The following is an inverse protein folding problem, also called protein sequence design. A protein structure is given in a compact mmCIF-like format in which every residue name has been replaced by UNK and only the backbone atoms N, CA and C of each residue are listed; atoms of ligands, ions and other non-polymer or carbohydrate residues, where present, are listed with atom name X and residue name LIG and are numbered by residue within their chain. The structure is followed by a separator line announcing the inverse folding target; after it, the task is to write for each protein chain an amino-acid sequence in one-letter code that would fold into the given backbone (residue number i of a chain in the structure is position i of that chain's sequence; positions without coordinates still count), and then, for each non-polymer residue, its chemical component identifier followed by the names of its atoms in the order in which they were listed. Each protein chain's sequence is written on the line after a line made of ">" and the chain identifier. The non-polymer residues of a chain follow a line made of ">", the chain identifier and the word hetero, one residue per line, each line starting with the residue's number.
data_IF_569332207264
#
_entry.id   IF_569332207264
#
_cell.length_a   1.000
_cell.length_b   1.000
_cell.length_c   1.000
_cell.angle_alpha   90.00
_cell.angle_beta   90.00
_cell.angle_gamma   90.00
#
_symmetry.space_group_name_H-M   'P 1'
#
loop_
_entity.id
_entity.type
_entity.pdbx_description
1 polymer ?
#
# COMPACT_ATOMS: atom_id res chain seq x y z
N UNK A 1 -11.70 -3.87 31.11
CA UNK A 1 -11.17 -3.64 29.95
C UNK A 1 -9.48 -3.62 30.60
N UNK A 2 -8.95 -4.79 29.51
CA UNK A 2 -7.43 -5.27 30.02
C UNK A 2 -6.74 -5.04 28.56
N UNK A 3 -7.02 -4.92 27.79
CA UNK A 3 -6.41 -5.79 26.59
C UNK A 3 -5.84 -4.51 25.03
N UNK A 4 -4.99 -3.95 26.03
CA UNK A 4 -3.74 -2.87 25.27
C UNK A 4 -2.79 -3.80 24.85
N UNK A 5 -2.58 -3.73 23.56
CA UNK A 5 -1.21 -4.26 22.79
C UNK A 5 -0.79 -3.62 22.86
N UNK A 6 0.88 -3.60 23.58
CA UNK A 6 2.17 -2.74 23.60
C UNK A 6 2.08 -2.26 22.25
N UNK A 7 2.08 -0.55 21.74
CA UNK A 7 2.01 0.09 20.44
C UNK A 7 3.49 -0.10 19.91
N UNK A 8 3.41 -0.38 18.47
CA UNK A 8 4.75 -0.92 17.76
C UNK A 8 6.39 0.34 18.45
N UNK A 9 7.23 0.46 18.21
CA UNK A 9 8.23 2.13 18.23
C UNK A 9 7.68 2.26 16.77
N UNK A 10 6.55 3.29 16.89
CA UNK A 10 6.82 4.99 16.02
C UNK A 10 8.01 5.60 15.97
N UNK A 11 8.22 5.60 14.77
CA UNK A 11 9.76 6.26 14.55
C UNK A 11 8.99 7.70 13.89
N UNK A 12 10.06 8.71 13.68
CA UNK A 12 9.77 9.99 12.53
C UNK A 12 9.01 9.81 11.15
N UNK A 13 8.46 10.25 10.74
CA UNK A 13 7.50 10.24 9.21
C UNK A 13 8.78 10.54 8.01
N UNK A 14 8.82 9.64 7.28
CA UNK A 14 9.61 9.89 6.14
C UNK A 14 9.24 11.62 5.44
N UNK A 15 10.11 12.35 5.77
CA UNK A 15 9.63 13.47 4.80
C UNK A 15 9.91 13.48 2.98
N UNK A 16 9.17 14.17 2.76
CA UNK A 16 8.92 14.76 1.29
C UNK A 16 7.39 14.10 0.98
N UNK A 17 6.77 13.52 -0.67
CA UNK A 17 5.96 13.28 -0.56
C UNK A 17 5.78 11.67 -1.78
N UNK A 18 4.37 11.07 -1.35
CA UNK A 18 4.62 9.75 -2.24
C UNK A 18 3.34 10.15 -3.08
N UNK A 19 3.98 9.79 -4.38
CA UNK A 19 2.64 9.62 -5.81
C UNK A 19 2.68 8.09 -5.92
N UNK A 20 0.96 8.01 -5.31
CA UNK A 20 0.43 6.62 -5.74
C UNK A 20 -0.08 6.25 -7.17
N UNK A 21 0.41 5.94 -8.06
CA UNK A 21 -0.15 5.34 -9.42
C UNK A 21 -0.73 3.96 -9.72
N UNK A 22 -1.71 4.11 -9.72
CA UNK A 22 -2.39 2.59 -10.29
C UNK A 22 -3.03 1.79 -11.72
N UNK A 23 -3.07 1.12 -12.11
CA UNK A 23 -3.35 0.96 -13.47
C UNK A 23 -4.59 -0.75 -12.99
N UNK A 24 -5.21 -0.33 -13.54
CA UNK A 24 -6.19 -1.76 -14.15
C UNK A 24 -6.09 -2.43 -15.60
N UNK A 25 -5.51 -3.20 -15.31
CA UNK A 25 -5.35 -4.50 -17.11
C UNK A 25 -6.25 -5.07 -16.80
N UNK A 26 -5.94 -5.92 -16.33
CA UNK A 26 -6.80 -7.69 -15.92
C UNK A 26 -7.05 -8.03 -14.84
N UNK A 27 -7.71 -7.94 -14.05
CA UNK A 27 -7.86 -7.85 -12.75
C UNK A 27 -8.74 -8.98 -12.46
N UNK A 28 -8.49 -9.89 -13.02
CA UNK A 28 -9.47 -11.52 -13.35
C UNK A 28 -8.89 -12.02 -12.04
N UNK A 29 -10.03 -12.56 -11.60
CA UNK A 29 -9.54 -13.31 -10.08
C UNK A 29 -10.50 -14.86 -9.80
N UNK A 30 -9.75 -15.73 -9.05
CA UNK A 30 -10.33 -16.78 -8.47
C UNK A 30 -10.09 -16.55 -7.11
N UNK A 31 -11.32 -16.53 -6.42
CA UNK A 31 -10.99 -16.17 -4.78
C UNK A 31 -10.64 -14.69 -5.01
N UNK A 32 -9.75 -14.39 -3.84
CA UNK A 32 -9.15 -13.38 -3.87
C UNK A 32 -7.90 -13.21 -4.48
N UNK A 33 -7.16 -14.36 -5.56
CA UNK A 33 -6.16 -14.41 -6.21
C UNK A 33 -6.46 -13.98 -7.66
N UNK A 34 -5.22 -13.14 -8.33
CA UNK A 34 -5.16 -13.00 -9.22
C UNK A 34 -4.87 -14.12 -10.38
N UNK A 35 -5.66 -14.21 -11.45
CA UNK A 35 -4.86 -15.24 -12.48
C UNK A 35 -3.99 -14.94 -13.36
N UNK A 36 -3.15 -15.68 -13.67
CA UNK A 36 -1.93 -15.32 -14.71
C UNK A 36 -3.07 -14.45 -15.82
N UNK A 37 -2.05 -13.35 -16.53
CA UNK A 37 -2.49 -12.41 -17.74
C UNK A 37 -1.37 -12.10 -18.53
N UNK A 38 -1.43 -12.47 -19.46
CA UNK A 38 -0.20 -11.64 -20.41
C UNK A 38 -0.01 -10.05 -20.71
N UNK A 39 -1.43 -9.75 -20.71
CA UNK A 39 -1.76 -8.33 -20.71
C UNK A 39 -0.88 -7.70 -19.58
N UNK A 40 -0.86 -8.21 -18.35
CA UNK A 40 -0.86 -7.66 -17.32
C UNK A 40 0.95 -7.85 -17.58
N UNK A 41 1.32 -8.59 -17.42
CA UNK A 41 2.84 -9.15 -17.85
C UNK A 41 3.81 -8.00 -18.53
N UNK A 42 2.98 -7.64 -19.92
CA UNK A 42 3.07 -6.55 -20.72
C UNK A 42 3.13 -5.46 -20.25
N UNK A 43 2.53 -5.46 -19.67
CA UNK A 43 1.72 -3.77 -18.64
C UNK A 43 3.39 -3.38 -17.87
N UNK A 44 3.28 -4.45 -17.29
CA UNK A 44 4.09 -4.15 -16.25
C UNK A 44 5.97 -3.99 -16.32
N UNK A 45 6.23 -5.06 -17.84
CA UNK A 45 7.23 -4.63 -18.14
C UNK A 45 7.54 -3.31 -18.76
N UNK A 46 6.96 -2.49 -19.31
CA UNK A 46 6.49 -0.92 -20.26
C UNK A 46 6.72 -0.47 -19.00
N UNK A 47 5.70 -0.59 -17.75
CA UNK A 47 5.92 0.42 -16.28
C UNK A 47 7.04 -0.33 -15.85
N UNK A 48 7.73 -0.96 -15.87
CA UNK A 48 9.10 -1.07 -15.36
C UNK A 48 10.31 0.08 -15.81
N UNK A 49 10.18 0.31 -16.75
CA UNK A 49 11.05 0.88 -18.14
C UNK A 49 11.11 2.63 -17.22
N UNK A 50 9.30 2.62 -17.34
CA UNK A 50 9.12 4.01 -16.78
C UNK A 50 9.46 4.12 -15.51
N UNK A 51 9.15 3.06 -14.58
CA UNK A 51 9.97 3.12 -12.77
C UNK A 51 11.14 3.04 -12.95
N UNK A 52 12.02 2.89 -14.12
CA UNK A 52 13.47 3.13 -13.96
C UNK A 52 14.02 4.47 -14.70
N UNK A 53 12.89 5.00 -15.08
CA UNK A 53 13.31 6.18 -15.60
C UNK A 53 12.93 6.99 -14.62
N UNK A 54 11.61 7.07 -14.18
CA UNK A 54 11.93 8.06 -12.83
C UNK A 54 12.63 7.44 -11.67
N UNK A 55 13.44 6.71 -11.46
CA UNK A 55 14.35 6.36 -9.92
C UNK A 55 15.43 7.45 -11.04
N UNK A 56 15.56 7.18 -11.71
CA UNK A 56 17.05 8.08 -11.93
C UNK A 56 16.73 9.61 -12.18
N UNK A 57 15.77 10.11 -11.70
CA UNK A 57 15.16 11.93 -11.93
C UNK A 57 15.99 12.05 -10.13
N UNK A 58 16.70 13.41 -10.40
CA UNK A 58 17.13 13.82 -8.80
C UNK A 58 16.54 14.25 -7.79
N UNK A 59 14.93 14.84 -8.17
CA UNK A 59 13.50 14.96 -7.09
C UNK A 59 13.38 13.60 -6.49
N UNK A 60 13.29 12.44 -7.47
CA UNK A 60 12.95 11.22 -7.12
C UNK A 60 13.90 10.35 -5.65
N UNK A 61 13.56 9.91 -4.64
CA UNK A 61 14.51 9.63 -3.79
C UNK A 61 14.23 8.00 -3.75
N UNK A 62 13.15 7.57 -4.19
CA UNK A 62 12.47 5.91 -4.61
C UNK A 62 11.67 6.15 -5.59
N UNK A 63 11.45 4.44 -6.12
CA UNK A 63 10.46 3.82 -6.51
C UNK A 63 10.14 2.38 -6.34
N UNK A 64 8.74 2.24 -6.38
CA UNK A 64 8.62 0.92 -6.23
C UNK A 64 7.73 0.36 -6.90
N UNK A 65 7.52 -0.51 -7.61
CA UNK A 65 6.65 -1.20 -8.66
C UNK A 65 5.93 -2.46 -8.07
N UNK A 66 4.84 -2.92 -7.99
CA UNK A 66 4.01 -3.99 -7.45
C UNK A 66 3.05 -4.47 -8.23
N UNK A 67 3.10 -6.00 -8.32
CA UNK A 67 2.00 -6.36 -9.11
C UNK A 67 1.27 -6.89 -8.10
N UNK A 68 -0.38 -6.93 -8.22
CA UNK A 68 -0.92 -7.21 -7.28
C UNK A 68 -1.57 -9.18 -7.42
N UNK A 69 -1.28 -9.59 -6.28
CA UNK A 69 -1.20 -11.05 -6.19
C UNK A 69 -2.78 -11.48 -5.93
N UNK A 70 -3.32 -10.90 -4.68
CA UNK A 70 -4.34 -10.69 -4.16
C UNK A 70 -5.58 -9.45 -3.92
N UNK A 71 -6.34 -9.11 -4.30
CA UNK A 71 -7.49 -8.83 -3.88
C UNK A 71 -8.62 -9.05 -2.78
N UNK A 72 -8.56 -8.88 -1.52
CA UNK A 72 -9.75 -9.65 -0.63
C UNK A 72 -11.02 -8.95 -0.96
N UNK A 73 -12.09 -10.16 -1.29
CA UNK A 73 -13.42 -9.81 -2.28
C UNK A 73 -14.59 -8.82 -0.82
N UNK A 74 -13.70 -8.04 -0.91
CA UNK A 74 -14.72 -6.91 -0.02
C UNK A 74 -15.70 -5.93 -0.74
N UNK A 75 -16.75 -5.49 -0.89
CA UNK A 75 -17.06 -4.25 -1.80
C UNK A 75 -16.38 -3.00 -1.55
N UNK A 76 -16.78 -2.22 -2.71
CA UNK A 76 -15.08 -1.38 -3.00
C UNK A 76 -14.10 -1.57 -3.25
N UNK A 77 -13.37 -2.74 -3.11
CA UNK A 77 -11.90 -3.05 -3.03
C UNK A 77 -11.27 -2.58 -4.07
N UNK A 78 -9.83 -1.86 -4.35
CA UNK A 78 -9.26 -0.95 -5.65
C UNK A 78 -9.18 -2.61 -6.41
N UNK A 79 -9.50 -2.23 -7.34
CA UNK A 79 -9.46 -3.57 -8.40
C UNK A 79 -7.78 -3.05 -9.63
N UNK A 80 -6.69 -2.71 -8.86
CA UNK A 80 -5.78 -2.40 -9.24
C UNK A 80 -5.28 -3.36 -9.16
N UNK A 81 -4.57 -4.46 -10.60
CA UNK A 81 -3.77 -4.97 -10.77
C UNK A 81 -1.93 -4.92 -10.73
N UNK A 82 -1.77 -3.91 -11.02
CA UNK A 82 -0.44 -3.08 -10.89
C UNK A 82 -0.40 -1.71 -10.06
N UNK A 83 0.31 -1.41 -8.95
CA UNK A 83 0.74 -0.50 -8.14
C UNK A 83 2.00 0.38 -8.34
N UNK A 84 2.60 1.31 -8.47
CA UNK A 84 3.35 2.16 -7.93
C UNK A 84 3.77 3.45 -7.25
N UNK A 85 4.36 2.99 -6.04
CA UNK A 85 4.51 4.35 -5.47
C UNK A 85 5.93 5.23 -5.67
N UNK A 86 5.64 6.31 -5.49
CA UNK A 86 7.63 6.91 -6.16
C UNK A 86 7.41 8.28 -5.03
N UNK A 87 8.63 7.81 -4.49
CA UNK A 87 8.38 9.08 -2.99
C UNK A 87 9.81 10.28 -3.55
N UNK A 88 8.81 11.13 -3.37
CA UNK A 88 9.51 12.80 -4.33
C UNK A 88 9.99 13.26 -3.12
N UNK A 89 11.00 14.01 -3.00
CA UNK A 89 11.79 14.78 -2.19
C UNK A 89 10.93 15.99 -1.77
N UNK A 90 9.84 16.55 -2.38
CA UNK A 90 9.41 17.72 -2.09
C UNK A 90 8.10 17.74 -2.90
N UNK A 91 6.95 19.00 -2.00
CA UNK A 91 5.79 19.00 -2.78
C UNK A 91 5.50 19.79 -4.18
N UNK A 92 6.48 20.76 -4.67
CA UNK A 92 6.64 21.20 -6.34
C UNK A 92 6.84 19.94 -7.07
N UNK A 93 7.83 19.52 -6.67
CA UNK A 93 8.35 17.98 -7.73
C UNK A 93 7.45 16.87 -7.69
N UNK A 94 6.60 17.13 -6.56
CA UNK A 94 5.46 15.89 -6.89
C UNK A 94 4.34 16.45 -7.33
N UNK A 95 4.52 17.57 -7.42
CA UNK A 95 3.23 17.92 -7.94
C UNK A 95 3.29 18.21 -9.78
N UNK A 96 4.95 18.54 -9.74
CA UNK A 96 5.43 18.50 -11.17
C UNK A 96 5.17 17.00 -11.85
N UNK A 97 5.92 16.47 -10.98
CA UNK A 97 5.88 14.63 -11.75
C UNK A 97 4.52 14.00 -11.68
N UNK A 98 3.45 14.76 -11.22
CA UNK A 98 2.16 14.00 -11.10
C UNK A 98 1.63 14.13 -12.90
N UNK A 99 1.96 15.71 -13.46
CA UNK A 99 1.19 15.94 -14.62
C UNK A 99 2.40 15.43 -15.88
N UNK A 100 3.54 14.49 -15.37
CA UNK A 100 4.92 14.35 -16.47
C UNK A 100 4.15 13.59 -17.19
N UNK A 101 4.46 13.52 -18.65
CA UNK A 101 4.34 12.88 -19.81
C UNK A 101 4.76 10.79 -19.49
N UNK A 102 5.63 10.97 -18.79
CA UNK A 102 6.32 9.58 -18.52
C UNK A 102 5.05 9.17 -17.45
N UNK A 103 4.38 9.68 -16.83
CA UNK A 103 3.45 8.96 -15.70
C UNK A 103 1.65 9.15 -16.73
N UNK A 104 1.39 10.51 -17.01
CA UNK A 104 0.61 10.68 -17.83
C UNK A 104 0.27 9.70 -19.12
N UNK A 105 1.70 9.41 -19.72
CA UNK A 105 1.07 8.61 -21.39
C UNK A 105 0.66 7.22 -20.75
N UNK A 106 1.12 6.43 -19.44
CA UNK A 106 0.46 5.26 -18.98
C UNK A 106 -0.74 4.79 -18.83
N UNK A 107 -1.59 6.06 -19.01
CA UNK A 107 -3.13 6.20 -18.69
C UNK A 107 -3.45 5.17 -16.95
N UNK A 108 -2.85 6.11 -16.08
CA UNK A 108 -3.19 5.24 -14.69
C UNK A 108 -4.28 5.49 -14.64
N UNK A 109 -5.00 4.19 -14.44
CA UNK A 109 -6.36 4.62 -13.21
C UNK A 109 -7.12 5.26 -12.38
N UNK A 110 -5.48 5.49 -11.66
CA UNK A 110 -5.92 6.16 -10.29
C UNK A 110 -4.45 7.15 -10.20
N UNK A 111 -4.35 8.02 -9.47
CA UNK A 111 -3.42 8.89 -8.96
C UNK A 111 -3.37 9.81 -8.22
N UNK A 112 -2.73 9.96 -6.92
CA UNK A 112 -2.78 10.93 -5.87
C UNK A 112 -1.54 11.34 -5.62
N UNK A 113 -1.43 12.59 -4.67
CA UNK A 113 -0.12 12.56 -4.06
C UNK A 113 -0.86 12.19 -2.52
N UNK A 114 0.12 11.54 -1.61
CA UNK A 114 -0.10 11.41 -0.31
C UNK A 114 1.38 11.62 0.98
N UNK A 115 1.08 11.93 1.66
CA UNK A 115 1.93 12.64 2.95
C UNK A 115 2.39 11.14 4.37
N UNK A 116 3.82 10.90 4.75
CA UNK A 116 3.73 9.91 5.39
C UNK A 116 2.59 10.31 7.05
N UNK A 117 1.65 9.82 7.20
CA UNK A 117 0.87 10.29 8.51
C UNK A 117 1.67 9.47 9.90
N UNK A 118 2.26 8.33 9.41
CA UNK A 118 2.74 7.89 10.57
C UNK A 118 3.79 6.57 10.06
N UNK A 119 4.73 5.95 10.94
CA UNK A 119 5.55 5.09 10.52
C UNK A 119 6.33 4.19 11.77
N UNK A 120 6.18 2.98 11.51
CA UNK A 120 7.37 1.72 12.46
C UNK A 120 7.92 1.20 11.55
N UNK A 121 9.34 0.86 11.63
CA UNK A 121 9.98 0.05 11.39
C UNK A 121 10.73 0.37 10.11
N UNK A 122 11.48 -0.14 8.74
CA UNK A 122 11.62 0.20 7.75
C UNK A 122 10.52 -0.76 6.29
N UNK A 123 9.33 -0.44 5.58
CA UNK A 123 8.95 -0.72 5.35
C UNK A 123 9.39 -0.98 3.43
N UNK A 124 10.37 -0.03 2.78
CA UNK A 124 11.42 0.12 1.68
C UNK A 124 12.63 -0.69 2.12
N UNK A 125 12.76 -1.90 2.06
CA UNK A 125 14.53 -2.29 2.46
C UNK A 125 15.17 -2.25 1.06
N UNK A 126 14.63 -2.32 0.11
CA UNK A 126 15.51 -2.74 -1.25
C UNK A 126 15.45 -3.89 -1.67
N UNK A 127 14.93 -4.86 -0.75
CA UNK A 127 14.92 -6.32 -1.34
C UNK A 127 13.25 -6.52 -1.64
N UNK A 128 14.02 -6.86 -3.14
CA UNK A 128 12.83 -7.61 -3.91
C UNK A 128 11.96 -8.26 -4.00
N UNK A 129 10.69 -8.82 -4.93
CA UNK A 129 9.69 -10.19 -4.60
C UNK A 129 9.15 -9.95 -3.01
N UNK A 130 9.70 -8.92 -2.42
CA UNK A 130 8.56 -8.84 -0.98
C UNK A 130 6.98 -9.01 -1.05
N UNK A 131 6.44 -9.61 -0.26
CA UNK A 131 5.15 -9.23 -0.15
C UNK A 131 4.43 -8.26 0.48
N UNK A 132 3.75 -7.47 0.36
CA UNK A 132 3.36 -6.50 0.93
C UNK A 132 1.69 -5.99 0.82
N UNK A 133 1.57 -5.77 1.82
CA UNK A 133 -0.18 -5.10 2.04
C UNK A 133 -0.28 -4.02 1.70
N UNK A 134 -0.81 -3.36 0.78
CA UNK A 134 -1.76 -1.83 0.80
C UNK A 134 -3.14 -1.78 1.11
N UNK A 135 -3.01 -1.97 2.60
CA UNK A 135 -4.53 -1.73 3.25
C UNK A 135 -5.10 -0.30 2.90
N UNK A 136 -6.02 -0.18 2.12
CA UNK A 136 -7.19 1.21 2.23
C UNK A 136 -8.12 1.54 2.85
N UNK A 137 -8.13 2.57 3.53
CA UNK A 137 -9.07 2.79 4.49
C UNK A 137 -9.85 3.57 4.01
N UNK A 138 -11.78 3.81 3.65
CA UNK A 138 -12.44 4.50 3.28
C UNK A 138 -13.09 4.77 4.86
N UNK A 139 -13.69 6.38 4.73
CA UNK A 139 -14.38 6.47 6.05
C UNK A 139 -14.13 8.37 5.85
N UNK A 140 -15.49 8.65 6.93
CA UNK A 140 -15.85 9.74 6.70
C UNK A 140 -14.88 10.50 7.88
N UNK A 141 -14.02 10.09 8.09
CA UNK A 141 -13.55 10.83 9.43
C UNK A 141 -12.32 11.82 9.19
N UNK A 142 -12.44 12.36 10.34
CA UNK A 142 -10.47 13.01 9.72
C UNK A 142 -9.08 12.46 10.14
N UNK A 143 -8.62 12.75 9.17
CA UNK A 143 -7.25 12.21 8.81
C UNK A 143 -6.57 11.98 10.30
N UNK A 144 -6.40 12.90 11.24
CA UNK A 144 -5.30 13.30 12.38
C UNK A 144 -6.32 11.60 13.33
N UNK A 145 -7.57 11.30 13.55
CA UNK A 145 -8.43 10.63 13.96
C UNK A 145 -8.14 9.02 13.47
N UNK A 146 -8.15 9.02 12.06
CA UNK A 146 -8.40 7.97 11.14
C UNK A 146 -6.44 7.52 11.51
N UNK A 147 -5.41 8.58 11.45
CA UNK A 147 -4.04 7.86 12.01
C UNK A 147 -3.88 6.95 13.48
N UNK A 148 -4.71 7.74 14.51
CA UNK A 148 -4.75 7.66 15.67
C UNK A 148 -5.09 5.84 15.81
N UNK A 149 -6.36 5.93 15.03
CA UNK A 149 -6.82 4.60 14.98
C UNK A 149 -6.46 3.47 14.15
N UNK A 150 -5.49 4.07 13.47
CA UNK A 150 -4.22 3.10 12.75
C UNK A 150 -3.49 2.56 13.76
N UNK A 151 -2.71 4.05 14.71
CA UNK A 151 -1.62 3.31 15.21
C UNK A 151 -2.32 2.44 16.47
N UNK A 152 -3.36 2.64 17.00
CA UNK A 152 -3.71 1.73 17.81
C UNK A 152 -4.02 -0.08 17.24
N UNK A 153 -4.36 0.10 15.94
CA UNK A 153 -5.32 -1.08 15.29
C UNK A 153 -3.38 -2.18 14.98
N UNK A 154 -2.31 -0.98 14.95
CA UNK A 154 -1.28 -1.66 14.49
C UNK A 154 -0.61 -2.46 15.90
N UNK A 155 -1.00 -1.88 16.95
CA UNK A 155 -0.25 -2.98 18.41
C UNK A 155 -0.48 -4.37 18.06
N UNK A 156 -2.16 -4.64 17.51
CA UNK A 156 -2.61 -5.77 17.17
C UNK A 156 -1.78 -6.52 15.97
N UNK A 157 -1.41 -5.68 15.46
CA UNK A 157 -0.58 -6.48 14.09
C UNK A 157 0.85 -6.93 14.23
N UNK A 158 1.62 -6.12 15.06
CA UNK A 158 2.45 -6.33 15.82
C UNK A 158 3.07 -7.68 16.19
N UNK A 159 1.84 -7.67 17.03
CA UNK A 159 1.57 -8.79 18.62
C UNK A 159 1.45 -9.76 17.74
N UNK A 160 0.69 -10.02 17.06
CA UNK A 160 -0.67 -11.21 15.97
C UNK A 160 0.37 -11.70 14.84
N UNK A 161 0.47 -10.76 13.95
CA UNK A 161 0.68 -11.09 12.48
C UNK A 161 2.25 -11.26 12.53
N UNK A 162 3.02 -10.75 13.58
CA UNK A 162 4.50 -10.49 13.22
C UNK A 162 5.09 -9.10 11.87
N UNK A 163 4.07 -8.21 12.10
CA UNK A 163 4.77 -7.40 11.39
C UNK A 163 5.16 -6.40 12.26
N UNK A 164 5.89 -6.23 11.37
CA UNK A 164 7.71 -5.48 11.96
C UNK A 164 7.59 -4.14 11.45
N UNK A 165 7.00 -3.87 10.32
CA UNK A 165 7.26 -2.30 9.68
C UNK A 165 5.44 -1.99 9.08
N UNK A 166 5.88 -0.49 9.18
CA UNK A 166 4.60 0.53 8.15
C UNK A 166 4.64 1.00 8.22
N UNK A 167 4.64 1.95 6.56
CA UNK A 167 4.39 3.16 5.95
C UNK A 167 2.69 3.94 6.43
N UNK A 168 2.60 4.58 6.98
CA UNK A 168 0.88 5.17 6.43
C UNK A 168 1.00 6.57 5.55
N UNK A 169 0.44 5.98 4.80
CA UNK A 169 0.37 7.48 3.45
C UNK A 169 -1.18 7.93 4.01
N UNK A 170 -0.81 9.18 3.83
CA UNK A 170 -2.14 9.87 4.25
C UNK A 170 -2.38 10.72 2.46
N UNK A 171 -3.55 10.47 1.97
CA UNK A 171 -3.41 10.73 0.55
C UNK A 171 -4.40 12.05 0.03
N UNK A 172 -4.10 13.19 -0.53
CA UNK A 172 -4.92 14.31 -0.77
C UNK A 172 -6.31 14.24 -1.10
N UNK A 173 -6.99 15.11 -1.56
CA UNK A 173 -8.27 14.94 -1.80
C UNK A 173 -8.58 14.33 -2.80
N UNK A 174 -7.60 14.11 -4.01
CA UNK A 174 -8.17 13.36 -5.17
C UNK A 174 -8.07 12.29 -4.92
N UNK A 175 -8.02 11.46 -3.99
CA UNK A 175 -7.73 9.91 -3.55
C UNK A 175 -9.54 9.68 -3.13
N UNK A 176 -10.13 8.29 -3.25
CA UNK A 176 -11.01 8.29 -2.44
C UNK A 176 -10.64 6.92 -1.07
N UNK A 177 -9.83 7.73 -0.72
CA UNK A 177 -9.26 6.86 0.49
C UNK A 177 -8.61 7.80 1.80
N UNK A 178 -9.20 7.79 3.31
CA UNK A 178 -8.72 8.79 3.81
C UNK A 178 -6.93 7.75 4.75
N UNK A 179 -6.56 6.91 4.28
CA UNK A 179 -5.22 6.15 4.55
C UNK A 179 -5.33 5.21 3.78
N UNK A 180 -3.54 4.86 3.66
CA UNK A 180 -3.05 3.94 2.94
C UNK A 180 -2.46 3.48 3.85
N UNK A 181 -2.27 2.32 4.16
CA UNK A 181 -1.26 1.46 5.01
C UNK A 181 -0.60 1.10 4.33
N UNK A 182 0.94 0.80 4.02
CA UNK A 182 2.09 0.54 3.44
C UNK A 182 2.99 -0.88 4.09
N UNK A 183 2.83 -2.24 4.48
CA UNK A 183 3.58 -2.71 5.33
C UNK A 183 3.93 -4.03 4.70
N UNK A 184 5.58 -4.41 4.62
CA UNK A 184 5.89 -5.81 3.95
C UNK A 184 5.41 -6.63 5.22
N UNK A 185 4.91 -7.65 5.30
CA UNK A 185 3.96 -9.14 5.59
C UNK A 185 5.16 -9.93 5.46
N UNK A 186 4.92 -10.69 6.70
CA UNK A 186 5.99 -12.21 6.90
C UNK A 186 5.05 -13.22 6.21
N UNK A 187 5.92 -13.67 5.14
CA UNK A 187 5.74 -15.48 4.57
C UNK A 187 5.04 -14.77 3.22
N UNK A 188 4.31 -15.38 3.09
CA UNK A 188 3.61 -15.90 1.92
C UNK A 188 1.80 -15.35 1.88
N UNK A 189 1.11 -14.73 1.12
CA UNK A 189 -0.06 -14.14 1.64
C UNK A 189 -0.98 -15.01 2.31
N UNK A 190 -1.10 -16.16 1.88
CA UNK A 190 -2.05 -17.28 2.14
C UNK A 190 -1.82 -17.31 3.58
N UNK A 191 -0.69 -17.15 4.08
CA UNK A 191 -0.20 -17.58 5.58
C UNK A 191 -0.66 -16.27 6.31
N UNK A 192 -0.10 -15.37 5.70
CA UNK A 192 -0.30 -14.00 7.01
C UNK A 192 -2.20 -14.14 6.60
N UNK A 193 -2.57 -14.33 6.00
CA UNK A 193 -4.05 -13.92 5.72
C UNK A 193 -5.11 -15.10 6.94
N UNK A 194 -4.24 -16.47 6.68
CA UNK A 194 -4.72 -17.17 7.60
C UNK A 194 -4.24 -17.02 9.15
N UNK A 195 -3.34 -16.14 9.26
CA UNK A 195 -2.89 -15.91 10.58
C UNK A 195 -3.52 -15.08 11.75
N UNK A 196 -4.18 -13.88 10.72
CA UNK A 196 -5.36 -13.04 11.51
C UNK A 196 -6.47 -13.63 11.49
N UNK A 197 -7.25 -14.38 9.95
CA UNK A 197 -8.45 -14.09 10.18
C UNK A 197 -9.03 -15.82 11.18
N UNK A 198 -8.37 -16.79 11.44
CA UNK A 198 -8.32 -17.52 12.19
C UNK A 198 -8.17 -17.45 13.85
N UNK A 199 -8.10 -16.00 13.83
CA UNK A 199 -7.79 -15.34 15.24
C UNK A 199 -8.93 -14.69 15.94
N UNK A 200 -9.49 -15.76 17.20
CA UNK A 200 -10.60 -15.00 17.78
C UNK A 200 -10.44 -13.46 18.02
N UNK A 201 -9.85 -12.78 17.95
CA UNK A 201 -9.21 -11.50 18.60
C UNK A 201 -8.87 -10.39 17.39
N UNK A 202 -9.00 -11.15 16.42
CA UNK A 202 -9.44 -10.01 15.52
C UNK A 202 -10.54 -9.74 14.73
N UNK A 203 -11.66 -10.71 15.37
CA UNK A 203 -13.13 -10.01 15.06
C UNK A 203 -13.44 -9.55 16.31
N UNK A 204 -12.81 -9.88 17.56
CA UNK A 204 -13.07 -8.72 18.68
C UNK A 204 -12.72 -7.77 19.12
N UNK A 205 -11.11 -7.52 18.78
CA UNK A 205 -10.38 -6.13 18.20
C UNK A 205 -10.62 -5.50 17.04
N UNK A 206 -10.11 -6.01 16.06
CA UNK A 206 -9.57 -5.56 14.72
C UNK A 206 -11.24 -4.49 14.26
N UNK A 207 -12.22 -6.01 14.20
CA UNK A 207 -13.51 -5.29 13.42
C UNK A 207 -14.27 -4.07 14.49
N UNK A 208 -13.98 -4.33 15.65
CA UNK A 208 -14.77 -3.29 16.63
C UNK A 208 -14.16 -1.69 16.29
N UNK A 209 -12.73 -1.76 16.61
CA UNK A 209 -11.99 -0.74 16.42
C UNK A 209 -12.02 0.19 15.40
N UNK A 210 -12.12 -0.65 13.96
CA UNK A 210 -12.74 0.07 12.64
C UNK A 210 -14.25 0.44 12.73
N UNK A 211 -15.18 -0.11 12.93
CA UNK A 211 -16.52 0.38 13.18
C UNK A 211 -16.33 1.18 14.54
N UNK A 212 -15.99 1.57 15.17
CA UNK A 212 -16.10 2.56 16.43
C UNK A 212 -15.56 3.86 15.15
N UNK A 213 -14.72 3.72 14.62
CA UNK A 213 -14.07 4.75 14.23
C UNK A 213 -14.66 5.13 12.35
N UNK A 214 -15.72 3.96 11.78
CA UNK A 214 -16.45 4.78 10.67
C UNK A 214 -15.31 3.80 9.81
N UNK A 215 -13.99 3.40 9.83
CA UNK A 215 -13.24 2.63 8.76
C UNK A 215 -13.87 1.83 8.54
N UNK A 216 -13.36 1.56 6.64
CA UNK A 216 -13.76 0.19 6.04
C UNK A 216 -12.08 -0.43 6.16
N UNK A 217 -11.83 -1.52 6.04
CA UNK A 217 -10.47 -1.71 5.40
C UNK A 217 -10.58 -2.44 4.25
N UNK A 218 -9.49 -2.36 2.97
CA UNK A 218 -9.57 -2.90 1.74
C UNK A 218 -8.42 -3.31 1.22
N UNK A 219 -8.20 -3.79 1.95
CA UNK A 219 -6.85 -5.04 1.57
C UNK A 219 -6.78 -5.70 0.06
N UNK A 220 -5.35 -4.97 -0.40
CA UNK A 220 -4.92 -5.96 -1.67
C UNK A 220 -3.07 -6.13 -0.93
N UNK A 221 -3.19 -6.94 -1.98
CA UNK A 221 -1.77 -7.50 -1.40
C UNK A 221 -1.20 -7.93 -2.72
N UNK A 222 0.16 -7.35 -2.39
CA UNK A 222 1.08 -6.80 -3.61
C UNK A 222 2.51 -7.58 -3.66
N UNK A 223 3.59 -7.78 -4.90
CA UNK A 223 4.80 -8.15 -4.83
C UNK A 223 5.35 -7.08 -5.22
N UNK A 224 6.50 -6.77 -4.40
CA UNK A 224 7.72 -5.99 -5.55
C UNK A 224 8.28 -6.37 -6.54
N UNK A 225 8.50 -5.08 -7.30
CA UNK A 225 9.00 -6.14 -8.40
C UNK A 225 10.33 -5.84 -8.80
N UNK A 226 11.85 -6.66 -8.89
CA UNK A 226 12.92 -5.93 -8.95
C UNK A 226 12.49 -4.91 -10.37
N UNK A 227 13.73 -4.12 -10.16
CA UNK A 227 13.78 -3.09 -11.12
C UNK A 227 14.82 -3.53 -12.27
N UNK A 228 15.99 -3.87 -11.75
CA UNK A 228 16.79 -3.79 -12.00
C UNK A 228 16.99 -5.34 -12.67
N UNK A 229 16.68 -7.05 -12.67
CA UNK A 229 16.53 -7.90 -13.37
C UNK A 229 16.07 -7.60 -15.16
N UNK A 230 15.80 -9.16 -16.11
CA UNK A 230 15.42 -9.00 -17.00
C UNK A 230 13.57 -9.30 -16.84
N UNK A 231 12.70 -8.56 -18.06
CA UNK A 231 11.22 -8.77 -18.19
C UNK A 231 11.23 -10.21 -18.21
N UNK A 232 9.82 -10.27 -17.66
CA UNK A 232 9.50 -11.71 -17.61
C UNK A 232 8.81 -12.28 -18.75
#
# INVERSE_FOLDING_TARGET
>A
MRDGYPPPPFGPVIPGVFIYAAWRVDPARVGPFLRVSTARAKALDGLREVAGSLAARSEVAGVNLFETTAIVPIPGAPQHDIVMLIHVRDVPSATALRGDATITATNPAMTFTARNGARFGITDNGLPGSNVLLNHFTGTIEESSAVNAWRTLSAWFVAKTGIDNSTLLAPDLSAPYVLVNYARIPGTVAAFMARQLLRPSFYRYVRPLLARHHLTSLPIFVRTIDLSGRPR
#
